data_IF_678190844531
#
_entry.id   IF_678190844531
#
_cell.length_a   1.000
_cell.length_b   1.000
_cell.length_c   1.000
_cell.angle_alpha   90.00
_cell.angle_beta   90.00
_cell.angle_gamma   90.00
#
_symmetry.space_group_name_H-M   'P 1'
#
loop_
_entity.id
_entity.type
_entity.pdbx_description
1 polymer ?
#
# COMPACT_ATOMS: atom_id res chain seq x y z
N UNK A 1 -3.97 -26.32 -84.45
CA UNK A 1 -3.24 -25.31 -83.09
C UNK A 1 -4.95 -25.11 -81.95
N UNK A 2 -5.08 -25.44 -81.60
CA UNK A 2 -5.19 -25.42 -80.27
C UNK A 2 -5.85 -24.51 -79.52
N UNK A 3 -7.01 -24.45 -79.04
CA UNK A 3 -7.14 -25.22 -77.60
C UNK A 3 -8.61 -25.20 -77.01
N UNK A 4 -8.92 -26.22 -76.84
CA UNK A 4 -10.60 -26.89 -76.48
C UNK A 4 -10.60 -26.43 -74.67
N UNK A 5 -11.59 -25.45 -74.95
CA UNK A 5 -12.61 -24.97 -73.21
C UNK A 5 -13.60 -26.09 -72.93
N UNK A 6 -13.72 -27.28 -72.12
CA UNK A 6 -14.35 -27.46 -71.82
C UNK A 6 -15.56 -26.92 -70.92
N UNK A 7 -16.39 -27.20 -70.68
CA UNK A 7 -17.48 -27.19 -69.42
C UNK A 7 -17.59 -28.26 -68.32
N UNK A 8 -17.63 -27.32 -67.04
CA UNK A 8 -17.96 -28.67 -66.12
C UNK A 8 -19.65 -29.08 -66.08
N UNK A 9 -20.13 -30.38 -66.25
CA UNK A 9 -21.40 -30.72 -65.85
C UNK A 9 -21.96 -30.38 -64.71
N UNK A 10 -23.13 -30.13 -64.18
CA UNK A 10 -24.17 -30.09 -62.82
C UNK A 10 -24.55 -31.19 -62.13
N UNK A 11 -24.09 -31.23 -60.93
CA UNK A 11 -24.75 -32.26 -59.71
C UNK A 11 -25.10 -33.77 -59.75
N UNK A 12 -24.50 -34.40 -58.77
CA UNK A 12 -25.66 -35.39 -58.59
C UNK A 12 -25.27 -35.91 -56.95
N UNK A 13 -25.69 -35.53 -55.96
CA UNK A 13 -25.31 -35.80 -54.49
C UNK A 13 -25.70 -37.13 -54.38
N UNK A 14 -24.88 -37.43 -53.19
CA UNK A 14 -25.18 -38.73 -52.08
C UNK A 14 -25.55 -38.33 -50.69
N UNK A 15 -26.22 -38.88 -49.98
CA UNK A 15 -26.65 -38.49 -48.85
C UNK A 15 -25.79 -39.16 -47.92
N UNK A 16 -25.19 -38.59 -46.80
CA UNK A 16 -24.61 -39.45 -45.58
C UNK A 16 -24.85 -39.15 -44.01
N UNK A 17 -25.16 -39.60 -43.20
CA UNK A 17 -25.93 -40.01 -42.03
C UNK A 17 -25.35 -39.04 -40.91
N UNK A 18 -26.32 -38.51 -39.93
CA UNK A 18 -25.81 -38.22 -38.87
C UNK A 18 -25.43 -38.37 -38.09
N UNK A 19 -24.08 -38.36 -37.36
CA UNK A 19 -22.97 -38.54 -36.36
C UNK A 19 -22.80 -37.62 -35.35
N UNK A 20 -23.87 -37.73 -34.42
CA UNK A 20 -24.06 -36.63 -33.02
C UNK A 20 -22.40 -36.88 -33.03
N UNK A 21 -21.85 -35.47 -32.31
CA UNK A 21 -20.63 -35.30 -31.71
C UNK A 21 -21.13 -34.45 -30.38
N UNK A 22 -20.28 -35.01 -29.52
CA UNK A 22 -20.32 -35.35 -28.44
C UNK A 22 -19.77 -33.54 -28.12
N UNK A 23 -20.07 -32.43 -27.69
CA UNK A 23 -19.30 -31.37 -27.19
C UNK A 23 -18.68 -32.07 -25.95
N UNK A 24 -16.98 -31.84 -26.28
CA UNK A 24 -15.98 -31.54 -24.96
C UNK A 24 -16.54 -30.13 -24.21
N UNK A 25 -16.68 -30.15 -22.93
CA UNK A 25 -16.49 -28.76 -22.31
C UNK A 25 -15.29 -28.57 -22.21
N UNK A 26 -15.07 -27.56 -22.28
CA UNK A 26 -13.56 -26.40 -22.14
C UNK A 26 -13.34 -26.40 -20.63
N UNK A 27 -12.34 -26.97 -19.66
CA UNK A 27 -12.27 -26.73 -18.55
C UNK A 27 -12.12 -25.13 -18.18
N UNK A 28 -13.41 -24.78 -17.09
CA UNK A 28 -13.97 -23.72 -16.33
C UNK A 28 -12.77 -23.17 -15.86
N UNK A 29 -12.28 -22.13 -16.30
CA UNK A 29 -11.40 -21.00 -15.62
C UNK A 29 -11.80 -20.68 -13.88
N UNK A 30 -10.61 -20.73 -13.20
CA UNK A 30 -10.72 -21.33 -11.93
C UNK A 30 -11.26 -19.91 -11.70
N UNK A 31 -12.19 -19.63 -10.37
CA UNK A 31 -13.15 -18.52 -9.82
C UNK A 31 -12.00 -17.97 -8.83
N UNK A 32 -11.31 -16.90 -8.57
CA UNK A 32 -11.07 -16.11 -8.03
C UNK A 32 -11.09 -16.88 -6.45
N UNK A 33 -10.15 -17.63 -5.90
CA UNK A 33 -10.52 -17.88 -4.78
C UNK A 33 -11.02 -16.84 -3.59
N UNK A 34 -11.92 -17.13 -2.72
CA UNK A 34 -12.42 -16.26 -2.05
C UNK A 34 -10.95 -15.96 -0.70
N UNK A 35 -11.28 -14.67 -0.59
CA UNK A 35 -10.53 -14.02 0.57
C UNK A 35 -10.54 -14.99 2.07
N UNK A 36 -9.43 -15.88 2.15
CA UNK A 36 -8.74 -16.40 3.25
C UNK A 36 -8.83 -15.84 4.25
N UNK A 37 -9.61 -16.05 5.54
CA UNK A 37 -9.38 -14.79 6.75
C UNK A 37 -7.91 -15.01 7.26
N UNK A 38 -7.25 -13.64 6.82
CA UNK A 38 -5.91 -13.49 7.87
C UNK A 38 -6.66 -13.66 9.41
N UNK A 39 -5.24 -13.96 9.78
CA UNK A 39 -5.54 -13.80 11.82
C UNK A 39 -5.77 -12.87 11.92
N UNK A 40 -7.02 -12.78 13.27
CA UNK A 40 -7.06 -11.63 13.94
C UNK A 40 -5.40 -10.91 14.30
N UNK A 41 -5.56 -9.61 14.48
CA UNK A 41 -3.80 -8.79 15.05
C UNK A 41 -4.58 -9.06 16.63
N UNK A 42 -3.09 -9.52 16.99
CA UNK A 42 -2.46 -9.30 18.63
C UNK A 42 -3.38 -8.32 19.29
N UNK A 43 -4.42 -8.47 19.73
CA UNK A 43 -5.38 -7.16 20.80
C UNK A 43 -5.02 -7.71 22.07
N UNK A 44 -4.56 -6.75 23.18
CA UNK A 44 -4.44 -7.01 24.73
C UNK A 44 -4.91 -5.98 25.64
N UNK A 45 -5.39 -6.03 26.47
CA UNK A 45 -5.69 -5.03 27.57
C UNK A 45 -4.53 -4.32 28.17
N UNK A 46 -4.86 -2.98 28.64
CA UNK A 46 -3.50 -2.92 29.02
C UNK A 46 -3.46 -3.08 30.80
N UNK A 47 -2.47 -3.56 30.93
CA UNK A 47 -2.40 -3.73 32.78
C UNK A 47 -1.23 -2.49 33.49
N UNK A 48 -0.09 -3.06 32.80
CA UNK A 48 1.08 -2.20 33.60
C UNK A 48 2.01 -2.37 32.69
N UNK A 49 2.44 -1.30 32.75
CA UNK A 49 4.32 -0.77 31.65
C UNK A 49 5.06 -1.82 31.95
N UNK A 50 5.18 -2.69 32.79
CA UNK A 50 6.17 -3.88 32.72
C UNK A 50 6.10 -4.77 31.66
N UNK A 51 4.08 -5.36 32.10
CA UNK A 51 3.64 -6.51 31.43
C UNK A 51 3.68 -5.80 29.71
N UNK A 52 3.57 -4.99 29.35
CA UNK A 52 3.51 -4.66 28.03
C UNK A 52 4.60 -4.56 27.34
N UNK A 53 5.92 -4.52 28.51
CA UNK A 53 7.00 -3.96 27.14
C UNK A 53 8.10 -5.62 27.78
N UNK A 54 7.63 -6.31 28.41
CA UNK A 54 7.81 -7.86 28.25
C UNK A 54 7.16 -8.39 27.43
N UNK A 55 5.53 -8.33 27.02
CA UNK A 55 5.39 -8.53 25.78
C UNK A 55 5.93 -8.54 24.21
N UNK A 56 6.54 -7.13 24.50
CA UNK A 56 6.88 -6.75 23.37
C UNK A 56 8.34 -7.14 23.24
N UNK A 57 8.95 -7.43 24.23
CA UNK A 57 10.41 -7.59 23.93
C UNK A 57 10.21 -9.73 23.73
N UNK A 58 8.96 -10.01 24.22
CA UNK A 58 9.05 -11.62 23.44
C UNK A 58 8.31 -12.07 22.46
N UNK A 59 7.57 -11.50 21.74
CA UNK A 59 6.88 -11.50 20.70
C UNK A 59 7.44 -11.19 19.47
N UNK A 60 7.21 -12.41 18.33
CA UNK A 60 7.36 -12.19 17.17
C UNK A 60 6.69 -11.65 15.59
N UNK A 61 5.62 -11.08 16.49
CA UNK A 61 5.00 -10.21 15.52
C UNK A 61 5.28 -8.66 15.05
N UNK A 62 4.80 -8.19 14.61
CA UNK A 62 5.22 -6.42 13.77
C UNK A 62 3.93 -5.85 14.75
N UNK A 63 2.85 -6.49 14.67
CA UNK A 63 2.05 -5.22 15.11
C UNK A 63 1.24 -5.97 16.25
N UNK A 64 0.65 -4.58 17.24
CA UNK A 64 0.40 -4.94 18.60
C UNK A 64 -0.82 -3.89 18.45
N UNK A 65 -2.35 -4.03 19.04
CA UNK A 65 -3.21 -3.63 19.17
C UNK A 65 -3.51 -3.76 21.23
N UNK A 66 -3.30 -2.40 21.46
CA UNK A 66 -3.05 -1.99 23.14
C UNK A 66 -4.57 -1.78 23.45
N UNK A 67 -5.60 -1.82 24.14
CA UNK A 67 -6.62 -1.21 24.83
C UNK A 67 -7.09 -0.82 25.47
N UNK A 68 -7.87 0.02 26.32
CA UNK A 68 -7.77 0.17 27.70
C UNK A 68 -6.78 1.40 28.37
N UNK A 69 -5.79 2.33 27.51
CA UNK A 69 -5.02 3.24 27.52
C UNK A 69 -5.16 4.43 28.18
N UNK A 70 -5.05 4.70 29.51
CA UNK A 70 -5.70 6.36 29.62
C UNK A 70 -4.68 7.17 29.54
N UNK A 71 -4.71 8.47 29.52
CA UNK A 71 -3.97 9.72 28.86
C UNK A 71 -2.51 9.71 29.59
N UNK A 72 -2.72 9.39 31.34
CA UNK A 72 -1.53 8.96 32.18
C UNK A 72 -0.81 8.29 31.95
N UNK A 73 -1.28 6.94 31.42
CA UNK A 73 -0.82 5.67 31.29
C UNK A 73 0.17 5.52 29.96
N UNK A 74 -0.64 6.58 29.12
CA UNK A 74 0.03 6.98 27.62
C UNK A 74 1.65 7.48 27.85
N UNK A 75 1.73 8.68 29.20
CA UNK A 75 2.45 9.89 29.34
C UNK A 75 3.93 8.30 29.91
N UNK A 76 3.41 7.31 30.61
CA UNK A 76 4.01 6.05 31.14
C UNK A 76 4.75 5.64 30.59
N UNK A 77 4.14 5.02 29.62
CA UNK A 77 4.50 4.58 27.94
C UNK A 77 6.00 4.80 27.57
N UNK A 78 5.30 6.42 27.23
CA UNK A 78 6.34 7.25 26.49
C UNK A 78 7.38 7.28 27.27
N UNK A 79 7.56 7.82 28.33
CA UNK A 79 8.86 7.73 29.33
C UNK A 79 9.90 6.12 29.59
N UNK A 80 8.96 5.19 29.54
CA UNK A 80 9.77 4.30 29.93
C UNK A 80 9.80 3.66 28.56
N UNK A 81 9.23 3.90 26.97
CA UNK A 81 10.05 3.81 25.80
C UNK A 81 11.44 4.59 25.55
N UNK A 82 11.32 5.89 26.22
CA UNK A 82 12.18 7.15 25.89
C UNK A 82 13.32 5.92 26.60
N UNK A 83 13.39 5.96 27.57
CA UNK A 83 14.51 5.30 28.87
C UNK A 83 14.89 4.02 28.33
N UNK A 84 14.40 2.97 27.42
CA UNK A 84 14.43 1.69 27.10
C UNK A 84 15.13 1.79 25.42
N UNK A 85 15.31 3.03 24.90
CA UNK A 85 15.81 3.47 23.67
C UNK A 85 14.86 2.85 22.34
N UNK A 86 13.48 3.33 22.49
CA UNK A 86 12.31 2.85 21.48
C UNK A 86 12.36 1.39 20.27
N UNK A 87 12.30 0.53 21.44
CA UNK A 87 12.01 -0.92 20.92
C UNK A 87 11.14 -1.00 19.62
N UNK A 88 10.22 -0.40 19.79
CA UNK A 88 8.89 -0.49 19.40
C UNK A 88 8.17 0.77 19.11
N UNK A 89 7.34 1.23 17.77
CA UNK A 89 6.65 2.49 17.38
C UNK A 89 5.05 2.77 17.69
N UNK A 90 5.12 4.01 17.68
CA UNK A 90 3.71 4.36 18.24
C UNK A 90 3.06 4.90 16.75
N UNK A 91 2.92 3.85 15.94
CA UNK A 91 1.75 3.62 14.74
C UNK A 91 0.50 4.43 14.85
N UNK A 92 -0.25 4.51 16.08
CA UNK A 92 -1.53 4.80 15.87
C UNK A 92 -2.08 5.19 17.18
N UNK A 93 -2.50 6.26 17.65
CA UNK A 93 -3.05 7.10 19.09
C UNK A 93 -4.54 7.26 19.04
N UNK A 94 -5.56 6.55 19.30
CA UNK A 94 -6.98 6.84 19.24
C UNK A 94 -7.49 7.48 20.69
N UNK A 95 -7.10 8.70 20.94
CA UNK A 95 -7.45 9.15 22.57
C UNK A 95 -8.87 8.63 23.20
N UNK A 96 -10.15 9.09 22.13
CA UNK A 96 -11.35 8.84 22.16
C UNK A 96 -11.48 7.37 22.79
N UNK A 97 -10.96 6.43 21.93
CA UNK A 97 -11.26 4.73 22.68
C UNK A 97 -10.08 4.59 23.20
N UNK A 98 -9.01 5.07 23.50
CA UNK A 98 -7.86 4.44 24.50
C UNK A 98 -7.60 3.26 23.79
N UNK A 99 -7.40 3.54 22.85
CA UNK A 99 -6.22 2.25 22.21
C UNK A 99 -5.05 3.16 21.46
N UNK A 100 -4.20 2.06 21.68
CA UNK A 100 -2.45 2.14 21.15
C UNK A 100 -2.21 1.25 19.99
N UNK A 101 -1.72 1.30 18.82
CA UNK A 101 -1.42 0.32 17.78
C UNK A 101 -0.08 0.78 17.92
N UNK A 102 0.53 -0.12 18.11
CA UNK A 102 2.41 -0.45 18.35
C UNK A 102 3.01 -0.95 17.12
N UNK A 103 4.00 -0.50 16.30
CA UNK A 103 4.61 -1.45 15.23
C UNK A 103 5.78 -2.14 16.05
N UNK A 104 6.10 -3.30 15.78
CA UNK A 104 7.12 -3.73 16.92
C UNK A 104 8.56 -4.12 15.21
N UNK A 105 10.07 -3.60 15.64
CA UNK A 105 10.74 -3.52 14.66
C UNK A 105 11.06 -4.86 14.43
N UNK A 106 10.58 -5.93 13.94
CA UNK A 106 11.18 -7.12 13.58
C UNK A 106 12.15 -6.60 11.87
N UNK A 107 13.31 -7.38 12.08
CA UNK A 107 13.92 -7.66 10.77
C UNK A 107 13.09 -7.88 9.34
N UNK A 108 12.32 -8.57 9.37
CA UNK A 108 11.31 -8.34 8.55
C UNK A 108 10.56 -7.46 7.69
N UNK A 109 10.04 -6.52 8.79
CA UNK A 109 9.17 -5.33 9.06
C UNK A 109 9.94 -4.44 8.44
N UNK A 110 11.38 -4.20 9.17
CA UNK A 110 12.25 -3.15 8.86
C UNK A 110 12.52 -2.93 7.32
N UNK A 111 13.22 -4.63 6.85
CA UNK A 111 13.70 -5.02 5.42
C UNK A 111 12.21 -4.20 4.48
N UNK A 112 10.87 -4.34 5.11
CA UNK A 112 10.01 -4.51 4.20
C UNK A 112 9.81 -2.66 3.60
N UNK A 113 9.47 -2.10 4.51
CA UNK A 113 9.59 -0.23 4.16
C UNK A 113 10.72 0.58 4.22
N UNK A 114 11.84 -0.01 4.75
CA UNK A 114 13.23 0.84 4.26
C UNK A 114 13.63 0.11 2.97
N UNK A 115 13.42 -1.30 2.39
CA UNK A 115 14.35 -1.51 1.03
C UNK A 115 13.66 -0.56 0.16
N UNK A 116 12.42 -0.52 0.24
CA UNK A 116 11.07 -0.30 -0.59
C UNK A 116 12.01 1.62 -0.92
N UNK A 117 11.70 2.44 0.42
CA UNK A 117 12.12 3.94 0.71
C UNK A 117 13.22 3.56 -0.05
N UNK A 118 14.29 2.61 -0.04
CA UNK A 118 15.74 3.03 -0.68
C UNK A 118 15.79 2.94 -2.06
N UNK A 119 15.39 2.65 -2.57
CA UNK A 119 14.35 2.27 -4.13
C UNK A 119 14.22 3.45 -4.68
N UNK A 120 12.70 3.83 -3.94
CA UNK A 120 12.56 5.34 -4.02
C UNK A 120 13.87 6.25 -4.32
N UNK A 121 14.51 6.54 -2.94
CA UNK A 121 15.33 7.46 -2.79
C UNK A 121 16.39 7.30 -3.94
N UNK A 122 16.98 6.47 -4.33
CA UNK A 122 17.89 6.01 -5.08
C UNK A 122 17.10 6.63 -6.68
N UNK A 123 16.23 6.78 -7.15
CA UNK A 123 15.78 7.39 -7.87
C UNK A 123 15.44 8.78 -7.79
N UNK A 124 15.03 9.23 -6.78
CA UNK A 124 15.27 10.77 -6.74
C UNK A 124 16.97 11.49 -6.89
N UNK A 125 18.27 10.75 -6.71
CA UNK A 125 19.29 10.47 -6.56
C UNK A 125 19.75 10.48 -8.16
N UNK A 126 19.24 10.09 -9.02
CA UNK A 126 19.44 9.04 -10.07
C UNK A 126 18.62 10.51 -10.96
N UNK A 127 17.56 11.09 -10.30
CA UNK A 127 16.80 12.15 -11.42
C UNK A 127 17.51 13.55 -10.80
N UNK A 128 18.55 13.89 -9.98
CA UNK A 128 18.12 15.21 -9.59
C UNK A 128 17.91 15.74 -8.98
N UNK A 129 16.93 15.06 -8.17
CA UNK A 129 15.86 16.13 -7.41
C UNK A 129 15.89 15.37 -5.93
N UNK A 130 16.94 15.12 -5.34
CA UNK A 130 16.89 14.50 -3.98
C UNK A 130 16.78 15.69 -2.88
N UNK A 131 17.53 17.09 -3.68
CA UNK A 131 17.74 17.93 -2.48
C UNK A 131 16.82 19.11 -2.60
N UNK A 132 15.47 18.19 -3.14
CA UNK A 132 14.22 19.29 -3.10
C UNK A 132 13.56 18.23 -2.17
N UNK A 133 13.99 17.10 -1.74
CA UNK A 133 12.83 16.02 -0.69
C UNK A 133 13.61 16.40 0.95
N UNK A 134 13.12 16.37 1.37
CA UNK A 134 12.78 16.37 2.85
C UNK A 134 12.24 14.79 3.46
N UNK A 135 13.20 13.87 4.10
CA UNK A 135 13.23 13.14 4.36
C UNK A 135 12.45 13.01 6.28
N UNK A 136 11.48 12.95 6.27
CA UNK A 136 10.12 12.94 7.38
C UNK A 136 11.01 11.76 8.54
N UNK A 137 11.01 10.73 7.43
CA UNK A 137 11.11 9.19 7.90
C UNK A 137 10.01 9.00 9.23
N UNK A 138 10.53 8.66 10.55
CA UNK A 138 9.16 8.65 11.52
C UNK A 138 8.77 8.89 12.03
N UNK A 139 9.08 10.43 12.07
CA UNK A 139 8.66 11.52 13.02
C UNK A 139 6.84 11.77 13.35
N UNK A 140 6.45 11.60 14.37
CA UNK A 140 5.55 11.71 14.79
C UNK A 140 4.56 12.89 14.44
N UNK A 141 3.40 12.33 13.36
CA UNK A 141 2.72 13.61 12.85
C UNK A 141 1.45 13.55 13.39
N UNK A 142 1.08 14.76 13.93
CA UNK A 142 -0.50 15.09 14.23
C UNK A 142 -1.23 16.23 13.77
N UNK A 143 -2.28 16.37 13.80
CA UNK A 143 -3.42 17.16 13.39
C UNK A 143 -3.03 18.38 14.26
N UNK A 144 -2.91 19.76 13.21
CA UNK A 144 -2.35 20.89 13.41
C UNK A 144 -3.65 21.85 15.04
N UNK A 145 -4.64 21.40 15.04
CA UNK A 145 -5.39 21.93 16.34
C UNK A 145 -5.55 20.33 17.34
N UNK A 146 -4.53 19.39 16.91
CA UNK A 146 -4.31 18.38 18.28
C UNK A 146 -4.01 19.22 19.42
N UNK A 147 -4.66 18.06 20.69
CA UNK A 147 -4.11 18.36 21.81
C UNK A 147 -2.19 17.51 21.84
N UNK A 148 -1.51 18.32 22.29
CA UNK A 148 0.02 17.26 22.31
C UNK A 148 -0.19 15.80 22.64
N UNK A 149 -1.41 15.58 23.33
CA UNK A 149 -1.49 13.96 23.47
C UNK A 149 -3.06 13.51 23.02
N UNK A 150 -3.24 14.04 22.09
CA UNK A 150 -4.69 13.70 21.32
C UNK A 150 -4.26 12.67 20.41
N UNK A 151 -4.67 12.26 19.31
CA UNK A 151 -5.11 11.55 18.26
C UNK A 151 -3.04 12.00 17.61
N UNK A 152 -2.22 10.61 16.72
CA UNK A 152 -1.24 11.01 16.42
C UNK A 152 -0.95 9.30 15.71
N UNK A 153 0.57 9.96 15.01
CA UNK A 153 0.80 8.38 14.25
C UNK A 153 2.00 9.02 14.04
N UNK A 154 2.89 7.38 13.91
CA UNK A 154 4.14 7.39 13.19
C UNK A 154 4.44 6.63 12.07
N UNK A 155 4.83 7.31 11.02
CA UNK A 155 4.68 6.18 9.70
C UNK A 155 6.18 5.47 9.71
N UNK A 156 6.39 4.19 8.96
CA UNK A 156 7.06 3.78 9.20
C UNK A 156 8.46 4.42 7.94
N UNK A 157 8.76 4.74 7.33
CA UNK A 157 8.91 5.76 6.27
C UNK A 157 7.82 7.17 5.32
N UNK A 158 8.46 7.88 5.69
CA UNK A 158 7.47 9.43 5.34
C UNK A 158 9.26 10.53 4.70
N UNK A 159 8.23 11.18 3.65
CA UNK A 159 8.66 12.38 3.12
C UNK A 159 7.83 13.56 2.73
N UNK A 160 8.46 14.41 1.67
CA UNK A 160 7.80 14.91 1.30
C UNK A 160 8.54 16.35 0.17
N UNK A 161 8.61 17.24 -0.44
CA UNK A 161 8.96 17.98 -1.31
C UNK A 161 9.58 19.49 -0.24
N UNK A 162 10.58 19.73 -0.48
CA UNK A 162 10.48 21.14 -0.60
C UNK A 162 10.59 22.26 -1.64
N UNK A 163 10.19 23.71 -1.22
CA UNK A 163 10.11 24.13 0.43
C UNK A 163 8.71 23.88 0.96
N UNK A 164 8.03 23.06 0.15
CA UNK A 164 6.22 23.21 0.66
C UNK A 164 5.85 22.37 1.94
N UNK A 165 6.64 21.24 2.27
CA UNK A 165 6.88 20.74 3.12
C UNK A 165 7.62 21.08 3.81
N UNK A 166 8.40 22.49 4.32
CA UNK A 166 9.40 22.74 5.36
C UNK A 166 8.58 23.06 6.62
N UNK A 167 9.31 22.85 7.50
CA UNK A 167 9.31 23.41 8.92
C UNK A 167 8.45 22.23 9.90
N UNK A 168 8.45 22.24 10.64
CA UNK A 168 7.92 21.17 11.95
C UNK A 168 6.60 21.46 11.55
N UNK A 169 6.17 19.81 11.90
CA UNK A 169 4.82 18.96 11.61
C UNK A 169 3.97 19.68 10.35
N UNK A 170 4.65 19.40 9.47
CA UNK A 170 4.63 19.38 8.24
C UNK A 170 4.10 17.95 8.01
N UNK A 171 3.14 17.61 7.32
CA UNK A 171 2.99 16.59 6.89
C UNK A 171 3.50 15.72 5.28
N UNK A 172 3.70 14.54 5.50
CA UNK A 172 4.24 14.28 4.55
C UNK A 172 3.31 13.96 2.98
N UNK A 173 4.30 14.03 1.65
CA UNK A 173 3.10 13.64 0.26
C UNK A 173 3.51 12.26 0.15
N UNK A 174 4.46 11.37 0.61
CA UNK A 174 4.53 10.18 0.89
C UNK A 174 4.37 9.22 1.87
N UNK A 175 3.45 8.21 2.15
CA UNK A 175 3.73 7.23 3.68
C UNK A 175 4.37 6.18 2.69
N UNK A 176 4.69 5.62 3.32
CA UNK A 176 5.18 4.16 3.44
C UNK A 176 4.96 3.35 4.72
N UNK A 177 3.90 2.16 4.79
CA UNK A 177 3.34 1.30 6.10
C UNK A 177 3.61 -0.31 5.67
N UNK A 178 4.46 -1.01 6.48
CA UNK A 178 4.75 -2.36 6.22
C UNK A 178 3.97 -2.99 7.46
N UNK A 179 3.69 -4.20 6.85
CA UNK A 179 3.63 -4.89 7.78
C UNK A 179 3.48 -6.89 7.25
N UNK A 180 4.10 -7.48 8.24
CA UNK A 180 3.96 -9.27 7.98
C UNK A 180 2.82 -9.99 8.77
N UNK A 181 3.06 -9.74 10.11
CA UNK A 181 2.06 -9.47 10.75
C UNK A 181 0.25 -9.20 11.22
N UNK A 182 0.72 -7.77 10.49
CA UNK A 182 -0.47 -7.17 10.75
C UNK A 182 -1.23 -7.25 9.16
N UNK A 183 -2.35 -7.41 9.39
CA UNK A 183 -3.75 -7.87 8.37
C UNK A 183 -3.74 -6.83 7.10
N UNK A 184 -3.72 -7.40 6.15
CA UNK A 184 -4.38 -6.03 4.87
C UNK A 184 -5.18 -5.11 5.58
N UNK A 185 -6.71 -5.51 5.93
CA UNK A 185 -7.17 -4.67 6.41
C UNK A 185 -7.21 -3.50 7.56
N UNK A 186 -5.83 -4.23 8.48
CA UNK A 186 -5.64 -3.12 9.07
C UNK A 186 -4.24 -1.81 8.51
N UNK A 187 -4.37 -2.47 7.26
CA UNK A 187 -2.97 -1.47 6.64
C UNK A 187 -3.79 -0.32 5.71
N UNK A 188 -4.93 -1.21 5.41
CA UNK A 188 -5.90 0.17 4.59
C UNK A 188 -6.43 0.68 6.21
N UNK A 189 -6.48 0.72 6.66
CA UNK A 189 -6.96 1.07 7.54
C UNK A 189 -6.19 2.73 8.59
N UNK A 190 -4.75 1.91 7.67
CA UNK A 190 -3.42 3.18 8.04
C UNK A 190 -3.47 3.98 6.92
N UNK A 191 -3.81 3.43 5.86
CA UNK A 191 -3.68 4.42 4.62
C UNK A 191 -5.23 5.67 4.73
N UNK A 192 -6.10 4.89 5.10
CA UNK A 192 -7.43 5.90 5.47
C UNK A 192 -6.75 6.99 6.32
N UNK A 193 -6.21 6.70 7.28
CA UNK A 193 -5.85 7.31 8.70
C UNK A 193 -5.24 8.83 8.03
N UNK A 194 -4.18 8.57 7.21
CA UNK A 194 -2.87 9.28 6.82
C UNK A 194 -3.82 9.93 5.79
N UNK A 195 -4.58 9.32 5.05
CA UNK A 195 -5.32 10.57 4.18
C UNK A 195 -6.20 11.66 4.76
N UNK A 196 -7.36 11.18 5.81
CA UNK A 196 -8.28 11.96 6.64
C UNK A 196 -7.37 12.50 7.39
N UNK A 197 -6.27 12.29 8.32
CA UNK A 197 -5.92 12.92 9.26
C UNK A 197 -5.09 14.07 9.30
N UNK A 198 -4.20 13.52 7.81
CA UNK A 198 -3.33 14.71 7.85
C UNK A 198 -4.36 16.13 6.42
N UNK A 199 -5.58 16.14 6.34
CA UNK A 199 -6.57 16.93 6.00
C UNK A 199 -6.08 16.83 4.58
N UNK A 200 -5.70 15.76 4.04
CA UNK A 200 -5.67 15.22 2.10
C UNK A 200 -4.42 15.73 2.20
N UNK A 201 -3.45 16.30 3.51
CA UNK A 201 -1.83 16.76 2.22
C UNK A 201 -0.92 15.59 2.14
N UNK A 202 -1.58 14.34 2.71
CA UNK A 202 -0.86 12.90 2.17
C UNK A 202 -1.25 12.45 1.13
N UNK A 203 -0.39 12.34 -0.25
CA UNK A 203 -0.87 12.34 -1.72
C UNK A 203 -0.59 10.87 -2.25
N UNK A 204 0.63 10.10 -1.64
CA UNK A 204 0.04 8.58 -1.67
C UNK A 204 0.80 7.79 -0.70
N UNK A 205 -0.11 6.90 -0.60
CA UNK A 205 0.06 5.84 0.74
C UNK A 205 0.58 4.49 -0.11
N UNK A 206 1.98 3.76 0.18
CA UNK A 206 2.64 2.69 -0.07
C UNK A 206 2.21 1.64 1.13
N UNK A 207 1.30 0.65 0.74
CA UNK A 207 1.43 -0.12 2.00
C UNK A 207 1.85 -1.67 1.42
N UNK A 208 3.23 -2.29 2.05
CA UNK A 208 3.82 -3.63 1.78
C UNK A 208 4.07 -4.60 2.48
N UNK A 209 3.18 -5.35 2.35
CA UNK A 209 2.74 -6.58 3.03
C UNK A 209 3.27 -7.80 3.15
N UNK A 210 4.49 -8.72 3.71
CA UNK A 210 4.66 -10.06 3.69
C UNK A 210 3.26 -10.62 3.93
N UNK A 211 2.88 -11.61 2.86
CA UNK A 211 1.73 -12.52 3.41
C UNK A 211 2.72 -14.10 3.37
N UNK A 212 2.94 -14.43 5.16
CA UNK A 212 3.50 -15.30 5.15
C UNK A 212 2.84 -16.56 4.96
N UNK A 213 1.77 -16.93 4.67
CA UNK A 213 0.70 -18.02 4.21
C UNK A 213 1.26 -18.10 2.68
N UNK A 214 1.07 -17.13 2.01
CA UNK A 214 1.06 -17.43 0.30
C UNK A 214 2.48 -17.19 -0.15
N UNK A 215 3.40 -16.54 0.94
CA UNK A 215 5.18 -16.30 0.90
C UNK A 215 5.30 -15.31 -0.08
N UNK A 216 4.37 -14.16 -0.49
CA UNK A 216 4.91 -13.00 -1.08
C UNK A 216 4.61 -11.87 -0.99
N UNK A 217 5.27 -10.64 -1.42
CA UNK A 217 5.08 -9.55 -0.87
C UNK A 217 3.99 -8.89 -1.92
N UNK A 218 3.21 -7.90 -1.48
CA UNK A 218 1.98 -7.27 -2.00
C UNK A 218 2.82 -5.91 -1.52
N UNK A 219 2.45 -4.83 -3.15
CA UNK A 219 2.86 -3.62 -2.27
C UNK A 219 1.24 -3.07 -2.92
N UNK A 220 0.39 -1.99 -2.76
CA UNK A 220 -0.61 -1.38 -2.85
C UNK A 220 -0.07 0.36 -3.15
N UNK A 221 -0.22 1.04 -4.08
CA UNK A 221 -0.26 1.98 -3.98
C UNK A 221 -1.79 2.84 -3.99
N UNK A 222 -2.14 3.70 -3.10
CA UNK A 222 -3.15 4.20 -2.59
C UNK A 222 -2.98 5.88 -2.94
N UNK A 223 -3.95 6.41 -3.88
CA UNK A 223 -4.36 7.94 -3.75
C UNK A 223 -5.51 8.38 -3.52
N UNK A 224 -5.86 9.77 -3.55
CA UNK A 224 -7.07 9.99 -3.14
C UNK A 224 -7.79 10.54 -4.75
N UNK A 225 -9.15 10.24 -5.18
CA UNK A 225 -9.92 10.76 -5.91
C UNK A 225 -11.25 11.72 -5.98
N UNK A 226 -11.78 12.46 -6.08
CA UNK A 226 -12.32 13.30 -6.05
C UNK A 226 -14.26 12.27 -6.58
N UNK A 227 -14.61 11.53 -5.19
CA UNK A 227 -15.73 11.12 -5.71
C UNK A 227 -16.85 11.49 -6.06
N UNK A 228 -17.29 11.58 -7.82
CA UNK A 228 -18.21 12.21 -8.13
C UNK A 228 -19.82 10.70 -8.07
N UNK A 229 -20.59 11.15 -7.70
CA UNK A 229 -21.63 10.68 -7.21
C UNK A 229 -22.20 10.07 -8.81
N UNK A 230 -22.90 9.06 -9.41
CA UNK A 230 -23.25 8.53 -10.55
C UNK A 230 -24.37 9.46 -10.53
N UNK A 231 -24.87 10.18 -11.70
CA UNK A 231 -25.35 11.43 -12.25
C UNK A 231 -26.92 10.45 -12.75
N UNK A 232 -27.19 9.71 -11.78
CA UNK A 232 -28.89 9.41 -11.52
C UNK A 232 -29.98 10.47 -11.31
N UNK A 233 -30.47 10.52 -12.63
CA UNK A 233 -31.14 11.92 -13.06
C UNK A 233 -31.71 12.52 -11.95
N UNK A 234 -30.66 13.48 -11.89
CA UNK A 234 -30.81 14.87 -11.24
C UNK A 234 -31.14 16.00 -11.89
N UNK A 235 -31.83 16.75 -11.87
CA UNK A 235 -32.40 17.90 -12.67
C UNK A 235 -30.89 18.89 -12.37
N UNK A 236 -31.04 19.98 -13.37
CA UNK A 236 -30.06 20.29 -13.80
C UNK A 236 -29.74 21.70 -12.64
N UNK A 237 -30.82 21.88 -11.79
CA UNK A 237 -30.87 23.21 -10.62
C UNK A 237 -29.85 22.43 -9.52
N UNK A 238 -30.15 21.21 -9.35
CA UNK A 238 -29.97 20.33 -8.28
C UNK A 238 -28.57 19.37 -8.33
N UNK A 239 -27.59 19.57 -9.95
CA UNK A 239 -26.37 18.77 -10.07
C UNK A 239 -25.60 20.45 -9.16
N UNK A 240 -25.66 21.20 -10.00
CA UNK A 240 -25.07 22.58 -9.27
C UNK A 240 -24.75 22.69 -8.08
N UNK A 241 -25.88 22.28 -7.01
CA UNK A 241 -25.76 22.49 -5.71
C UNK A 241 -24.84 21.43 -5.09
N UNK A 242 -25.19 19.98 -5.57
CA UNK A 242 -24.68 18.98 -5.38
C UNK A 242 -22.79 19.11 -5.43
N UNK A 243 -22.29 19.92 -6.61
CA UNK A 243 -21.00 19.82 -7.14
C UNK A 243 -20.31 21.00 -6.19
N UNK A 244 -20.84 21.73 -5.86
CA UNK A 244 -20.72 22.79 -4.89
C UNK A 244 -20.42 22.25 -2.93
N UNK A 245 -20.87 21.58 -3.11
CA UNK A 245 -21.22 21.08 -1.48
C UNK A 245 -20.56 19.69 -1.09
N UNK A 246 -20.13 18.62 -1.95
CA UNK A 246 -19.85 17.46 -1.90
C UNK A 246 -18.47 16.71 -2.84
N UNK A 247 -17.37 17.45 -2.71
CA UNK A 247 -16.02 16.83 -3.65
C UNK A 247 -15.75 16.07 -1.88
N UNK A 248 -16.01 14.66 -2.42
CA UNK A 248 -15.46 13.59 -1.26
C UNK A 248 -14.21 13.13 -1.43
N UNK A 249 -13.09 13.27 -1.10
CA UNK A 249 -12.14 12.95 -1.51
C UNK A 249 -12.01 11.51 -1.11
N UNK A 250 -11.88 10.18 -1.64
CA UNK A 250 -12.26 9.62 -1.70
C UNK A 250 -10.49 7.91 -2.23
N UNK A 251 -9.93 7.50 -0.58
CA UNK A 251 -8.69 6.41 -1.47
C UNK A 251 -9.48 5.65 -2.55
N UNK A 252 -8.21 5.85 -3.65
CA UNK A 252 -8.46 4.53 -5.02
C UNK A 252 -6.98 3.68 -5.11
N UNK A 253 -6.88 2.41 -4.96
CA UNK A 253 -6.17 1.52 -5.39
C UNK A 253 -5.51 1.62 -6.47
N UNK A 254 -4.93 2.64 -6.98
CA UNK A 254 -3.81 2.53 -8.40
C UNK A 254 -3.01 1.42 -8.76
N UNK A 255 -2.75 0.89 -8.06
CA UNK A 255 -1.70 -0.43 -8.16
C UNK A 255 -2.07 -1.32 -7.59
N UNK A 256 -1.67 -3.01 -7.73
CA UNK A 256 -1.74 -3.73 -6.78
C UNK A 256 -0.63 -4.60 -7.30
N UNK A 257 0.56 -4.66 -6.86
CA UNK A 257 2.08 -5.83 -7.01
C UNK A 257 2.68 -6.63 -6.38
N UNK A 258 2.00 -8.03 -6.95
CA UNK A 258 2.85 -8.91 -6.59
C UNK A 258 3.77 -9.45 -6.57
N UNK A 259 4.75 -9.58 -5.57
CA UNK A 259 5.96 -10.48 -5.78
C UNK A 259 6.12 -11.67 -4.78
N UNK A 260 6.77 -12.45 -6.10
CA UNK A 260 6.85 -14.11 -5.49
C UNK A 260 8.16 -14.58 -5.95
N UNK A 261 8.74 -15.05 -4.89
CA UNK A 261 9.67 -15.35 -4.77
C UNK A 261 9.90 -17.23 -6.10
N UNK A 262 10.64 -17.36 -7.05
CA UNK A 262 10.78 -18.35 -7.68
C UNK A 262 12.16 -19.51 -7.21
N UNK A 263 11.90 -20.44 -6.93
CA UNK A 263 12.99 -21.27 -6.67
C UNK A 263 13.36 -22.37 -7.62
N UNK A 264 12.57 -22.26 -8.85
CA UNK A 264 12.99 -23.19 -9.80
C UNK A 264 14.18 -22.60 -10.94
N UNK A 265 14.48 -21.25 -10.50
CA UNK A 265 15.69 -20.74 -11.10
C UNK A 265 17.22 -21.00 -10.62
N UNK A 266 18.34 -20.50 -11.21
CA UNK A 266 19.22 -20.87 -10.20
C UNK A 266 20.30 -19.01 -11.30
N UNK A 267 20.31 -18.43 -10.48
CA UNK A 267 19.88 -17.70 -9.56
C UNK A 267 18.45 -17.65 -8.82
N UNK A 268 18.04 -17.81 -7.81
CA UNK A 268 16.49 -17.25 -7.59
C UNK A 268 15.99 -16.01 -8.04
N UNK A 269 14.70 -16.13 -9.20
CA UNK A 269 14.72 -14.87 -9.60
C UNK A 269 13.17 -14.55 -8.49
N UNK A 270 12.53 -13.30 -8.50
CA UNK A 270 11.68 -12.48 -8.11
C UNK A 270 10.43 -12.44 -9.36
N UNK A 271 9.08 -12.80 -9.23
CA UNK A 271 8.48 -12.51 -10.29
C UNK A 271 7.12 -11.85 -9.75
N UNK A 272 7.56 -10.45 -10.63
CA UNK A 272 6.68 -9.44 -10.08
C UNK A 272 5.50 -9.04 -11.04
N UNK A 273 4.26 -8.81 -10.69
CA UNK A 273 3.12 -8.17 -11.72
C UNK A 273 2.75 -7.26 -11.74
N UNK A 274 2.09 -6.89 -12.54
CA UNK A 274 1.35 -5.81 -13.12
C UNK A 274 2.48 -4.61 -13.16
N UNK A 275 3.59 -5.30 -13.45
CA UNK A 275 5.10 -4.02 -14.50
C UNK A 275 5.44 -3.09 -12.97
N UNK A 276 6.13 -2.14 -13.69
CA UNK A 276 6.90 -1.22 -12.23
C UNK A 276 5.98 -0.65 -11.38
N UNK A 277 6.31 0.21 -10.29
CA UNK A 277 5.87 0.84 -9.39
C UNK A 277 5.75 2.57 -10.17
N UNK A 278 4.85 3.15 -9.89
CA UNK A 278 4.76 4.52 -10.40
C UNK A 278 4.22 5.48 -9.95
N UNK A 279 5.21 6.29 -8.99
CA UNK A 279 4.40 7.35 -8.23
C UNK A 279 4.47 8.80 -8.75
N UNK A 280 3.44 9.24 -9.00
CA UNK A 280 2.99 10.89 -9.57
C UNK A 280 4.08 11.84 -9.43
N UNK A 281 4.65 12.46 -10.10
CA UNK A 281 5.42 13.79 -9.97
C UNK A 281 4.60 14.57 -8.85
N UNK A 282 3.55 14.99 -9.80
CA UNK A 282 2.37 16.09 -9.32
C UNK A 282 2.45 15.88 -7.97
N UNK A 283 2.17 14.45 -7.61
CA UNK A 283 1.63 14.24 -6.34
C UNK A 283 2.77 14.35 -5.21
N UNK A 284 4.05 13.87 -5.40
CA UNK A 284 5.04 13.93 -4.67
C UNK A 284 5.42 15.04 -4.49
N UNK A 285 5.79 16.15 -5.58
CA UNK A 285 6.52 17.34 -5.52
C UNK A 285 5.21 18.77 -5.32
N UNK A 286 4.15 18.72 -5.24
CA UNK A 286 2.60 19.56 -4.81
C UNK A 286 3.32 20.34 -6.26
N UNK A 287 3.91 20.26 -7.86
CA UNK A 287 4.17 21.17 -8.61
C UNK A 287 4.00 20.50 -9.91
N UNK A 288 4.14 20.58 -11.12
CA UNK A 288 4.37 20.33 -12.56
C UNK A 288 5.66 19.66 -12.75
N UNK A 289 6.51 19.14 -13.21
CA UNK A 289 7.54 18.74 -13.37
C UNK A 289 7.95 19.48 -14.70
N UNK A 290 9.48 19.78 -14.23
CA UNK A 290 10.09 20.68 -15.29
C UNK A 290 10.29 19.42 -16.37
N UNK A 291 11.28 20.32 -17.24
CA UNK A 291 11.27 19.47 -18.52
C UNK A 291 12.50 17.94 -18.79
N UNK A 292 13.28 17.83 -16.86
CA UNK A 292 14.49 16.78 -16.91
C UNK A 292 13.39 15.99 -16.02
N UNK A 293 11.98 16.77 -14.78
CA UNK A 293 11.30 15.65 -14.50
C UNK A 293 10.06 14.98 -14.94
N UNK A 294 10.20 13.91 -13.66
CA UNK A 294 9.14 12.91 -14.46
C UNK A 294 8.66 12.05 -13.35
N UNK A 295 7.45 11.32 -13.72
CA UNK A 295 6.93 10.17 -12.33
C UNK A 295 8.38 8.98 -11.57
N UNK A 296 8.26 8.74 -10.74
CA UNK A 296 9.05 8.42 -9.95
C UNK A 296 9.39 6.70 -10.18
N UNK A 297 9.44 5.99 -10.92
CA UNK A 297 9.54 4.93 -11.60
C UNK A 297 10.40 3.64 -11.13
N UNK A 298 10.03 3.09 -10.04
CA UNK A 298 10.72 1.53 -9.16
C UNK A 298 10.02 0.59 -10.41
N UNK A 299 11.64 0.08 -11.54
CA UNK A 299 11.42 -0.93 -12.40
C UNK A 299 11.03 -2.02 -11.87
N UNK A 300 10.45 -2.97 -12.76
CA UNK A 300 10.69 -4.42 -12.02
C UNK A 300 11.85 -4.85 -11.89
N UNK A 301 13.38 -4.42 -12.04
CA UNK A 301 14.29 -4.75 -11.75
C UNK A 301 14.67 -4.10 -10.53
N UNK A 302 14.23 -3.04 -9.83
CA UNK A 302 14.40 -2.33 -8.79
C UNK A 302 13.36 -3.44 -7.54
N UNK A 303 12.48 -3.42 -8.15
CA UNK A 303 11.10 -4.31 -6.72
C UNK A 303 11.59 -6.01 -7.08
N UNK A 304 12.43 -6.11 -8.00
CA UNK A 304 12.97 -8.03 -7.91
C UNK A 304 14.53 -7.93 -6.38
N UNK A 305 15.31 -6.51 -6.79
CA UNK A 305 16.28 -6.38 -5.93
C UNK A 305 15.85 -6.34 -4.39
N UNK A 306 14.20 -5.45 -4.63
CA UNK A 306 13.89 -5.04 -3.22
C UNK A 306 13.69 -6.33 -2.87
N UNK A 307 12.91 -7.42 -3.33
CA UNK A 307 12.28 -8.63 -2.95
C UNK A 307 13.45 -9.71 -2.71
N UNK A 308 14.92 -9.17 -3.06
CA UNK A 308 15.80 -10.09 -2.66
C UNK A 308 16.29 -9.71 -0.95
N UNK A 309 16.17 -8.29 -0.80
CA UNK A 309 16.47 -7.92 0.26
C UNK A 309 15.66 -8.24 1.29
N UNK A 310 14.35 -8.55 1.21
CA UNK A 310 13.21 -8.66 2.12
C UNK A 310 13.10 -10.30 2.61
N UNK A 311 13.51 -11.31 1.22
CA UNK A 311 13.70 -12.72 1.38
C UNK A 311 15.15 -12.81 2.05
N UNK A 312 15.83 -12.08 2.46
CA UNK A 312 17.30 -12.34 2.95
C UNK A 312 17.23 -12.49 4.40
N UNK A 313 16.00 -12.51 4.97
CA UNK A 313 15.49 -12.10 6.05
C UNK A 313 14.34 -12.65 6.83
N UNK A 314 13.62 -13.46 6.10
CA UNK A 314 12.74 -14.83 5.92
C UNK A 314 13.51 -15.84 6.14
#
# INVERSE_FOLDING_TARGET
MESIIARPPAAVSPSVASTSVSALSAPATPTPAEPTQENDPLTVGFTNVQDLFDLINCTVEDFLIVTNISPSQLTEIEREREKQRRKFRFRRHHSNSRILILTIQTYLHEALHLGLYRRYYAQLVRNGIEEIWKEIGSATCRPQQGHPRGDGGEGDSTGGPLPEREGIGKWPTLVIEAGDSETLGELHNDMRWWFRVSNHDVKIVLLAKFDRRQRHILLEKWEEEISTPPLGAITQSQATAVLQQNNVLEPVKRQSITITRDETTNPVSYNVTRGALVLGFQLLFLRDPGPQEGDIVLSIQDLQRYAERVWAVV
#
